data_IF_912148801835
#
_entry.id   IF_912148801835
#
_cell.length_a   1.000
_cell.length_b   1.000
_cell.length_c   1.000
_cell.angle_alpha   90.00
_cell.angle_beta   90.00
_cell.angle_gamma   90.00
#
_symmetry.space_group_name_H-M   'P 1'
#
loop_
_entity.id
_entity.type
_entity.pdbx_description
1 polymer ?
#
# COMPACT_ATOMS: atom_id res chain seq x y z
N UNK A 1 -13.08 30.01 45.61
CA UNK A 1 -13.61 29.46 44.26
C UNK A 1 -14.65 29.09 44.16
N UNK A 2 -15.51 29.73 42.06
CA UNK A 2 -16.55 29.68 42.06
C UNK A 2 -17.14 28.19 42.11
N UNK A 3 -18.34 28.27 42.79
CA UNK A 3 -18.84 27.05 43.07
C UNK A 3 -19.96 27.11 41.24
N UNK A 4 -19.81 26.36 40.40
CA UNK A 4 -20.83 26.11 39.47
C UNK A 4 -21.78 24.92 39.92
N UNK A 5 -23.01 25.71 39.53
CA UNK A 5 -24.52 25.54 40.64
C UNK A 5 -25.02 24.70 39.00
N UNK A 6 -26.00 23.50 39.88
CA UNK A 6 -26.49 22.44 38.56
C UNK A 6 -27.50 23.59 38.07
N UNK A 7 -27.65 24.71 37.98
CA UNK A 7 -28.89 25.53 37.35
C UNK A 7 -27.58 25.35 36.05
N UNK A 8 -26.58 26.11 35.87
CA UNK A 8 -25.33 26.31 35.13
C UNK A 8 -25.06 25.73 34.02
N UNK A 9 -25.14 24.09 34.80
CA UNK A 9 -24.41 22.81 34.16
C UNK A 9 -25.97 22.37 33.14
N UNK A 10 -27.20 22.34 33.60
CA UNK A 10 -28.41 22.24 32.88
C UNK A 10 -28.80 22.98 31.63
N UNK A 11 -28.40 24.76 32.28
CA UNK A 11 -28.01 25.73 31.08
C UNK A 11 -27.38 24.97 29.91
N UNK A 12 -26.64 25.01 30.75
CA UNK A 12 -25.23 24.27 29.06
C UNK A 12 -25.31 23.13 28.17
N UNK A 13 -26.19 21.99 29.14
CA UNK A 13 -26.36 20.98 28.40
C UNK A 13 -27.59 21.11 27.40
N UNK A 14 -28.39 22.04 28.19
CA UNK A 14 -29.54 22.76 26.89
C UNK A 14 -29.03 23.23 25.86
N UNK A 15 -28.49 23.88 25.68
CA UNK A 15 -27.81 25.50 25.00
C UNK A 15 -27.09 24.36 23.87
N UNK A 16 -25.93 23.31 24.26
CA UNK A 16 -25.41 22.48 23.87
C UNK A 16 -26.09 21.59 23.11
N UNK A 17 -27.39 20.91 23.28
CA UNK A 17 -28.28 20.25 22.71
C UNK A 17 -28.75 20.78 21.75
N UNK A 18 -29.57 21.96 21.51
CA UNK A 18 -29.99 22.84 20.77
C UNK A 18 -29.21 22.88 19.54
N UNK A 19 -28.18 23.07 19.89
CA UNK A 19 -27.08 23.58 18.94
C UNK A 19 -26.82 22.47 18.04
N UNK A 20 -26.65 21.25 18.69
CA UNK A 20 -26.39 20.33 17.75
C UNK A 20 -27.85 19.81 17.24
N UNK A 21 -29.05 19.99 17.34
CA UNK A 21 -30.74 19.98 16.80
C UNK A 21 -30.64 20.87 15.59
N UNK A 22 -29.86 21.97 15.96
CA UNK A 22 -29.96 22.91 14.52
C UNK A 22 -28.54 22.64 13.80
N UNK A 23 -27.85 21.93 13.86
CA UNK A 23 -26.44 20.98 13.09
C UNK A 23 -26.92 20.27 12.30
N UNK A 24 -27.98 19.42 13.10
CA UNK A 24 -28.02 18.18 12.20
C UNK A 24 -29.64 18.08 11.31
N UNK A 25 -29.97 19.09 11.78
CA UNK A 25 -31.54 19.77 10.63
C UNK A 25 -30.70 20.53 9.60
N UNK A 26 -30.03 21.02 9.23
CA UNK A 26 -29.00 21.93 8.26
C UNK A 26 -28.66 20.67 7.75
N UNK A 27 -27.45 19.64 8.43
CA UNK A 27 -26.71 18.59 7.72
C UNK A 27 -28.20 17.51 6.62
N UNK A 28 -29.07 17.72 7.21
CA UNK A 28 -30.38 16.91 6.66
C UNK A 28 -31.02 17.82 5.36
N UNK A 29 -31.43 18.89 5.68
CA UNK A 29 -31.76 20.10 4.65
C UNK A 29 -30.70 19.81 3.44
N UNK A 30 -28.86 19.91 3.60
CA UNK A 30 -28.15 19.76 2.82
C UNK A 30 -28.10 18.62 1.81
N UNK A 31 -28.30 17.49 2.49
CA UNK A 31 -28.17 16.23 2.36
C UNK A 31 -29.74 16.16 1.12
N UNK A 32 -30.88 16.79 1.73
CA UNK A 32 -31.98 16.78 0.59
C UNK A 32 -31.95 17.42 -0.60
N UNK A 33 -30.77 18.16 -0.46
CA UNK A 33 -30.93 19.44 -1.48
C UNK A 33 -29.54 18.84 -2.42
N UNK A 34 -28.68 18.20 -2.13
CA UNK A 34 -27.35 17.50 -2.56
C UNK A 34 -28.05 15.69 -3.50
N UNK A 35 -29.04 15.41 -2.62
CA UNK A 35 -30.14 14.25 -3.49
C UNK A 35 -31.08 15.02 -4.36
N UNK A 36 -31.54 15.92 -4.23
CA UNK A 36 -32.15 16.40 -5.33
C UNK A 36 -31.62 16.67 -6.74
N UNK A 37 -30.20 17.49 -6.30
CA UNK A 37 -29.37 18.13 -7.35
C UNK A 37 -28.30 17.13 -8.21
N UNK A 38 -28.38 15.61 -7.69
CA UNK A 38 -27.38 14.76 -8.08
C UNK A 38 -29.03 13.82 -9.03
N UNK A 39 -30.35 13.79 -8.28
CA UNK A 39 -31.56 13.38 -9.16
C UNK A 39 -32.08 14.39 -10.42
N UNK A 40 -31.83 15.39 -10.19
CA UNK A 40 -31.79 16.06 -11.50
C UNK A 40 -30.26 16.04 -12.28
N UNK A 41 -29.41 15.79 -12.24
CA UNK A 41 -28.04 15.88 -13.08
C UNK A 41 -28.23 14.52 -13.98
N UNK A 42 -28.92 13.03 -12.99
CA UNK A 42 -29.01 12.12 -13.77
C UNK A 42 -30.33 12.20 -15.34
N UNK A 43 -30.80 13.65 -15.17
CA UNK A 43 -32.09 13.57 -16.08
C UNK A 43 -31.62 14.22 -17.31
N UNK A 44 -30.18 14.60 -16.98
CA UNK A 44 -29.65 15.64 -18.32
C UNK A 44 -29.38 14.80 -19.48
N UNK A 45 -29.20 13.74 -19.60
CA UNK A 45 -29.21 12.92 -21.10
C UNK A 45 -30.75 12.26 -21.27
N UNK A 46 -31.27 13.28 -22.26
CA UNK A 46 -32.63 13.41 -22.94
C UNK A 46 -32.73 11.51 -23.47
N UNK A 47 -34.10 10.88 -23.44
CA UNK A 47 -35.26 11.70 -22.63
C UNK A 47 -36.47 10.03 -22.66
N UNK A 48 -37.02 10.32 -21.58
CA UNK A 48 -37.89 9.35 -21.25
C UNK A 48 -38.21 8.48 -20.26
N UNK A 49 -38.59 8.70 -19.05
CA UNK A 49 -39.97 7.34 -18.57
C UNK A 49 -39.51 7.43 -16.50
N UNK A 50 -40.65 8.14 -16.25
CA UNK A 50 -41.27 7.01 -14.97
C UNK A 50 -40.40 6.73 -13.60
N UNK A 51 -41.04 6.33 -12.67
CA UNK A 51 -40.11 6.33 -10.70
C UNK A 51 -39.34 5.35 -10.63
N UNK A 52 -38.47 5.68 -10.29
CA UNK A 52 -37.54 4.26 -9.54
C UNK A 52 -37.86 3.01 -9.82
N UNK A 53 -37.21 2.15 -10.64
CA UNK A 53 -36.75 0.92 -11.20
C UNK A 53 -36.01 0.67 -9.98
N UNK A 54 -36.41 -0.74 -9.31
CA UNK A 54 -34.97 -1.55 -8.74
C UNK A 54 -33.87 -1.45 -9.99
N UNK A 55 -32.59 -1.44 -9.67
CA UNK A 55 -31.39 -1.95 -10.56
C UNK A 55 -31.74 -2.84 -11.07
N UNK A 56 -31.16 -3.12 -12.27
CA UNK A 56 -31.82 -4.48 -12.90
C UNK A 56 -30.91 -6.14 -12.76
N UNK A 57 -31.34 -7.13 -12.56
CA UNK A 57 -29.96 -8.19 -12.32
C UNK A 57 -28.96 -7.92 -13.44
N UNK A 58 -29.61 -7.12 -14.41
CA UNK A 58 -28.40 -6.66 -15.93
C UNK A 58 -27.44 -5.69 -15.30
N UNK A 59 -27.99 -4.79 -14.65
CA UNK A 59 -26.98 -3.77 -13.87
C UNK A 59 -26.23 -4.10 -12.94
N UNK A 60 -26.50 -4.95 -12.33
CA UNK A 60 -25.84 -5.47 -10.71
C UNK A 60 -24.81 -6.50 -11.47
N UNK A 61 -25.03 -7.78 -12.10
CA UNK A 61 -24.23 -7.83 -13.05
C UNK A 61 -22.94 -7.13 -13.83
N UNK A 62 -23.39 -6.48 -14.54
CA UNK A 62 -22.71 -5.69 -15.17
C UNK A 62 -21.73 -4.47 -14.50
N UNK A 63 -22.38 -4.27 -13.37
CA UNK A 63 -21.61 -3.26 -12.31
C UNK A 63 -20.32 -4.23 -11.94
N UNK A 64 -20.99 -5.76 -11.50
CA UNK A 64 -19.84 -6.48 -10.55
C UNK A 64 -18.63 -6.90 -11.90
N UNK A 65 -19.12 -7.57 -13.01
CA UNK A 65 -18.36 -8.03 -13.97
C UNK A 65 -17.13 -6.66 -14.01
N UNK A 66 -17.68 -5.42 -14.01
CA UNK A 66 -16.52 -4.39 -14.43
C UNK A 66 -15.71 -4.24 -13.53
N UNK A 67 -16.29 -4.10 -11.69
CA UNK A 67 -15.33 -4.22 -10.87
C UNK A 67 -14.45 -4.95 -10.60
N UNK A 68 -14.66 -6.62 -11.10
CA UNK A 68 -13.78 -7.57 -11.11
C UNK A 68 -12.63 -7.66 -11.85
N UNK A 69 -13.31 -6.56 -13.22
CA UNK A 69 -11.90 -6.61 -14.14
C UNK A 69 -11.16 -4.94 -14.05
N UNK A 70 -11.61 -4.32 -13.06
CA UNK A 70 -11.10 -3.10 -12.53
C UNK A 70 -9.99 -3.78 -11.41
N UNK A 71 -10.38 -4.56 -10.82
CA UNK A 71 -9.44 -5.02 -9.36
C UNK A 71 -8.62 -5.69 -9.95
N UNK A 72 -8.70 -6.41 -11.55
CA UNK A 72 -7.99 -7.48 -12.12
C UNK A 72 -7.03 -6.61 -12.53
N UNK A 73 -6.99 -5.61 -12.61
CA UNK A 73 -6.27 -4.57 -13.81
C UNK A 73 -5.45 -3.86 -12.69
N UNK A 74 -5.79 -3.44 -11.72
CA UNK A 74 -5.38 -2.71 -10.55
C UNK A 74 -4.12 -3.59 -10.11
N UNK A 75 -4.22 -5.47 -9.70
CA UNK A 75 -3.57 -5.80 -9.45
C UNK A 75 -1.99 -6.05 -10.83
N UNK A 76 -2.19 -5.79 -11.50
CA UNK A 76 -1.20 -5.69 -12.58
C UNK A 76 -0.75 -4.56 -12.51
N UNK A 77 -0.81 -3.09 -11.94
CA UNK A 77 0.15 -2.20 -11.42
C UNK A 77 1.24 -2.46 -10.17
N UNK A 78 1.76 -2.34 -10.42
CA UNK A 78 2.99 -2.01 -9.05
C UNK A 78 3.53 -0.44 -9.23
N UNK A 79 4.05 0.16 -7.88
CA UNK A 79 4.74 1.27 -7.44
C UNK A 79 5.88 1.34 -7.75
N UNK A 80 6.84 1.88 -8.39
CA UNK A 80 8.04 2.60 -7.87
C UNK A 80 8.02 3.87 -7.09
N UNK A 81 8.68 3.88 -6.31
CA UNK A 81 8.67 5.02 -5.18
C UNK A 81 11.07 5.10 -5.46
N UNK A 82 10.76 6.60 -5.38
CA UNK A 82 12.35 7.16 -5.40
C UNK A 82 12.90 6.96 -6.51
N UNK A 83 12.30 6.60 -7.82
CA UNK A 83 13.15 6.75 -8.96
C UNK A 83 13.56 7.89 -9.71
N UNK A 84 14.62 8.51 -9.61
CA UNK A 84 15.04 9.98 -10.08
C UNK A 84 14.24 10.34 -11.14
N UNK A 85 13.77 11.56 -11.11
CA UNK A 85 12.76 12.25 -12.13
C UNK A 85 13.86 12.81 -13.49
N UNK A 86 13.78 12.09 -14.39
CA UNK A 86 14.22 12.28 -15.77
C UNK A 86 13.44 11.68 -16.87
N UNK A 87 13.66 11.60 -18.60
CA UNK A 87 13.06 11.61 -19.04
C UNK A 87 12.86 10.44 -19.73
N UNK A 88 13.87 9.10 -18.85
CA UNK A 88 14.26 8.18 -19.38
C UNK A 88 13.26 6.84 -18.37
N UNK A 89 12.59 7.03 -17.59
CA UNK A 89 11.70 6.42 -16.91
C UNK A 89 11.21 4.69 -17.35
N UNK A 90 11.05 5.04 -18.25
CA UNK A 90 10.79 3.39 -19.37
C UNK A 90 12.29 2.92 -19.48
N UNK A 91 13.30 3.44 -19.67
CA UNK A 91 14.57 2.68 -19.84
C UNK A 91 15.34 2.06 -18.34
N UNK A 92 14.83 3.08 -17.47
CA UNK A 92 15.18 2.82 -15.99
C UNK A 92 14.35 1.89 -15.48
N UNK A 93 13.10 1.22 -15.75
CA UNK A 93 12.46 0.64 -15.55
C UNK A 93 12.72 -0.85 -16.34
N UNK A 94 13.07 -1.01 -17.59
CA UNK A 94 13.21 -1.97 -18.06
C UNK A 94 14.29 -2.32 -17.35
N UNK A 95 15.63 -1.30 -17.13
CA UNK A 95 17.07 -1.94 -16.50
C UNK A 95 16.92 -2.70 -15.30
N UNK A 96 15.71 -2.14 -14.68
CA UNK A 96 15.43 -3.09 -13.11
C UNK A 96 14.65 -4.23 -13.44
N UNK A 97 13.94 -4.33 -14.35
CA UNK A 97 13.44 -5.73 -14.45
C UNK A 97 14.19 -6.47 -15.36
N UNK A 98 14.98 -6.38 -16.26
CA UNK A 98 16.61 -6.92 -16.12
C UNK A 98 17.28 -7.56 -14.90
N UNK A 99 17.58 -6.81 -14.08
CA UNK A 99 18.14 -6.90 -12.83
C UNK A 99 17.71 -7.99 -12.12
N UNK A 100 16.33 -7.57 -12.14
CA UNK A 100 15.56 -8.62 -11.11
C UNK A 100 15.28 -9.81 -12.16
N UNK A 101 15.75 -10.20 -12.80
CA UNK A 101 15.75 -11.25 -14.14
C UNK A 101 14.44 -11.42 -14.65
N UNK A 102 13.72 -10.63 -14.58
CA UNK A 102 12.02 -10.53 -15.09
C UNK A 102 12.02 -10.56 -16.85
N UNK A 103 11.59 -11.93 -16.97
CA UNK A 103 11.45 -12.39 -18.65
C UNK A 103 10.70 -10.96 -19.44
N UNK A 104 9.47 -10.40 -18.41
CA UNK A 104 8.55 -9.92 -19.20
C UNK A 104 8.25 -8.41 -18.82
N UNK A 105 8.38 -7.62 -20.09
CA UNK A 105 8.71 -6.07 -20.05
C UNK A 105 7.09 -5.13 -19.90
N UNK A 106 7.40 -4.66 -18.99
CA UNK A 106 5.79 -3.67 -18.47
C UNK A 106 5.47 -2.91 -19.67
N UNK A 107 4.10 -2.45 -19.75
CA UNK A 107 3.49 -2.47 -20.81
C UNK A 107 3.31 -0.60 -20.85
N UNK A 108 3.43 -0.14 -19.49
CA UNK A 108 3.27 1.11 -19.37
C UNK A 108 3.67 1.45 -17.99
N UNK A 109 4.54 2.75 -17.94
CA UNK A 109 5.39 3.31 -17.15
C UNK A 109 5.02 4.77 -17.31
N UNK A 110 4.19 5.21 -15.83
CA UNK A 110 4.00 6.86 -15.84
C UNK A 110 4.18 7.16 -14.56
N UNK A 111 4.46 8.62 -14.29
CA UNK A 111 4.71 9.73 -13.15
C UNK A 111 3.60 9.78 -12.22
N UNK A 112 3.04 9.95 -11.39
CA UNK A 112 2.03 10.02 -10.29
C UNK A 112 2.18 11.58 -10.28
N UNK A 113 1.42 11.96 -10.24
CA UNK A 113 0.79 13.44 -9.38
C UNK A 113 1.90 14.82 -10.02
N UNK A 114 1.89 15.97 -9.78
CA UNK A 114 2.75 17.04 -9.81
C UNK A 114 4.01 16.89 -9.75
N UNK A 115 4.91 17.48 -10.35
CA UNK A 115 6.78 17.60 -10.39
C UNK A 115 6.47 18.48 -8.99
N UNK A 116 7.91 17.83 -8.23
CA UNK A 116 8.18 18.19 -6.86
C UNK A 116 9.61 18.35 -6.59
N UNK A 117 10.15 19.90 -6.70
CA UNK A 117 11.37 19.99 -6.18
C UNK A 117 12.67 19.34 -5.43
N UNK A 118 11.77 18.81 -4.55
CA UNK A 118 12.27 17.57 -3.45
C UNK A 118 12.38 16.55 -3.02
N UNK A 119 11.28 16.15 -3.99
CA UNK A 119 11.09 14.34 -4.19
C UNK A 119 10.75 13.85 -5.74
N UNK A 120 11.33 13.48 -5.89
CA UNK A 120 10.58 12.69 -7.20
C UNK A 120 9.10 11.86 -7.18
N UNK A 121 8.49 12.36 -8.27
CA UNK A 121 7.20 11.46 -8.19
C UNK A 121 7.13 9.94 -8.36
N UNK A 122 6.21 9.53 -8.04
CA UNK A 122 6.20 7.95 -7.92
C UNK A 122 6.07 7.56 -9.26
N UNK A 123 6.18 6.18 -9.95
CA UNK A 123 6.33 5.80 -11.11
C UNK A 123 5.09 4.63 -10.91
N UNK A 124 3.96 4.71 -11.65
CA UNK A 124 3.15 3.72 -11.85
C UNK A 124 3.65 2.74 -13.15
N UNK A 125 3.66 1.24 -12.89
CA UNK A 125 4.38 0.74 -13.87
C UNK A 125 3.15 -0.46 -14.11
N UNK A 126 2.88 -1.14 -15.49
CA UNK A 126 1.70 -1.51 -15.60
C UNK A 126 2.26 -2.79 -16.06
N UNK A 127 2.20 -4.30 -15.59
CA UNK A 127 2.57 -5.69 -16.39
C UNK A 127 1.01 -5.98 -17.41
N UNK A 128 1.49 -7.06 -18.42
CA UNK A 128 0.69 -7.63 -19.18
C UNK A 128 -0.46 -8.31 -18.33
N UNK A 129 0.34 -9.05 -17.45
CA UNK A 129 -1.08 -9.75 -16.32
C UNK A 129 -0.66 -9.61 -15.03
N UNK A 130 -1.13 -9.92 -14.36
CA UNK A 130 -1.07 -10.02 -12.55
C UNK A 130 -0.21 -10.51 -11.85
N UNK A 131 -0.36 -11.97 -12.88
CA UNK A 131 0.80 -13.00 -12.49
C UNK A 131 2.77 -12.14 -13.01
N UNK A 132 2.90 -11.33 -13.98
CA UNK A 132 4.21 -10.87 -14.23
C UNK A 132 4.08 -9.90 -13.02
N UNK A 133 3.19 -9.08 -12.65
CA UNK A 133 3.26 -8.05 -11.62
C UNK A 133 3.45 -8.70 -10.31
N UNK A 134 3.36 -10.28 -9.92
CA UNK A 134 3.45 -10.71 -9.04
C UNK A 134 4.93 -11.38 -8.87
N UNK A 135 5.01 -11.94 -9.86
CA UNK A 135 6.49 -12.28 -10.01
C UNK A 135 7.76 -11.27 -10.31
N UNK A 136 7.50 -9.85 -10.96
CA UNK A 136 8.68 -8.87 -10.51
C UNK A 136 8.56 -8.58 -9.10
N UNK A 137 7.44 -7.94 -8.11
CA UNK A 137 7.60 -8.10 -6.73
C UNK A 137 8.90 -8.81 -5.91
N UNK A 138 7.77 -10.47 -6.69
CA UNK A 138 8.92 -11.57 -5.52
C UNK A 138 10.35 -11.35 -5.91
N UNK A 139 10.64 -11.14 -7.38
CA UNK A 139 12.08 -11.15 -7.35
C UNK A 139 12.95 -9.53 -6.86
N UNK A 140 12.72 -8.34 -6.89
CA UNK A 140 12.60 -7.65 -6.71
C UNK A 140 12.55 -7.74 -5.21
N UNK A 141 12.05 -8.12 -4.22
CA UNK A 141 11.76 -8.27 -2.87
C UNK A 141 12.48 -9.26 -2.55
N UNK A 142 13.32 -10.39 -3.47
CA UNK A 142 14.45 -11.86 -3.11
C UNK A 142 15.43 -10.93 -2.29
N UNK A 143 14.94 -11.41 -1.03
CA UNK A 143 15.96 -11.55 0.35
C UNK A 143 16.54 -12.52 0.38
N UNK A 144 18.41 -12.70 0.25
CA UNK A 144 18.76 -14.22 -0.02
C UNK A 144 19.13 -14.12 1.48
N UNK A 145 18.40 -15.06 2.13
CA UNK A 145 18.42 -15.56 3.84
C UNK A 145 19.73 -17.14 3.60
N UNK A 146 20.75 -17.02 4.44
CA UNK A 146 21.41 -18.28 4.01
C UNK A 146 21.48 -18.92 5.34
N UNK A 147 20.90 -19.77 6.00
CA UNK A 147 21.31 -20.20 7.49
C UNK A 147 22.28 -21.26 7.49
N UNK A 148 22.78 -21.12 8.27
CA UNK A 148 24.20 -21.97 8.56
C UNK A 148 24.26 -22.99 9.93
N UNK A 149 23.76 -24.07 10.34
CA UNK A 149 23.83 -24.83 11.96
C UNK A 149 24.83 -25.26 11.97
N UNK A 150 25.95 -25.38 12.50
CA UNK A 150 27.15 -25.74 12.69
C UNK A 150 27.79 -25.85 14.27
N UNK A 151 29.12 -26.96 14.52
CA UNK A 151 28.92 -26.83 15.89
C UNK A 151 30.51 -25.81 15.91
N UNK A 152 30.64 -25.48 15.38
CA UNK A 152 32.43 -25.03 15.59
C UNK A 152 32.58 -22.94 15.03
N UNK A 153 31.01 -22.63 14.66
CA UNK A 153 31.05 -21.14 14.47
C UNK A 153 31.14 -20.58 15.86
N UNK A 154 32.30 -19.82 16.42
CA UNK A 154 32.90 -19.19 17.12
C UNK A 154 32.67 -17.75 16.92
N UNK A 155 33.23 -17.02 18.11
CA UNK A 155 33.11 -15.46 17.75
C UNK A 155 34.62 -14.86 17.15
N UNK A 156 35.42 -16.15 17.69
CA UNK A 156 36.97 -15.84 16.83
C UNK A 156 36.89 -15.77 15.69
N UNK A 157 35.99 -16.33 14.82
CA UNK A 157 35.81 -16.47 13.46
C UNK A 157 35.34 -14.81 12.99
N UNK A 158 35.58 -14.16 12.02
CA UNK A 158 35.18 -12.84 11.68
C UNK A 158 34.05 -13.68 10.76
N UNK A 159 33.38 -12.52 10.65
CA UNK A 159 31.96 -13.02 10.04
C UNK A 159 32.43 -12.40 8.51
N UNK A 160 33.42 -11.32 8.21
CA UNK A 160 33.56 -11.60 6.76
C UNK A 160 34.39 -12.08 5.94
N UNK A 161 35.10 -13.03 7.06
CA UNK A 161 35.63 -14.40 6.44
C UNK A 161 35.27 -15.76 5.72
N UNK A 162 33.89 -15.61 6.68
CA UNK A 162 33.11 -16.80 6.40
C UNK A 162 32.09 -16.29 4.97
N UNK A 163 31.75 -14.98 4.91
CA UNK A 163 30.67 -14.62 3.60
C UNK A 163 31.04 -13.11 3.47
N UNK A 164 30.52 -12.78 2.05
CA UNK A 164 30.95 -11.32 1.62
C UNK A 164 29.98 -10.24 2.53
N UNK A 165 30.55 -9.01 1.85
CA UNK A 165 30.60 -8.00 3.26
C UNK A 165 29.14 -7.46 2.79
N UNK A 166 28.24 -7.93 1.36
CA UNK A 166 26.72 -7.70 1.42
C UNK A 166 25.62 -8.12 3.03
N UNK A 167 26.24 -9.02 3.18
CA UNK A 167 25.55 -10.33 4.14
C UNK A 167 25.52 -9.09 5.71
N UNK A 168 24.05 -9.14 6.00
CA UNK A 168 23.79 -8.40 7.69
C UNK A 168 24.09 -10.11 8.52
N UNK A 169 24.87 -10.04 9.45
CA UNK A 169 25.46 -11.55 9.76
C UNK A 169 24.73 -11.52 11.10
N UNK A 170 23.61 -12.69 11.57
CA UNK A 170 23.24 -12.98 13.03
C UNK A 170 23.53 -14.03 13.17
N UNK A 171 24.61 -13.90 13.93
CA UNK A 171 25.31 -15.46 15.09
C UNK A 171 24.73 -15.40 16.34
N UNK A 172 23.99 -16.93 16.75
CA UNK A 172 23.91 -17.14 17.85
C UNK A 172 24.43 -18.07 18.14
N UNK A 173 26.13 -18.42 19.28
CA UNK A 173 26.28 -19.85 19.60
C UNK A 173 25.60 -20.18 20.79
N UNK A 174 25.59 -22.04 20.87
CA UNK A 174 25.14 -22.19 22.05
C UNK A 174 26.14 -22.36 23.11
N UNK A 175 26.97 -21.81 23.16
CA UNK A 175 27.75 -21.41 24.23
C UNK A 175 26.89 -20.15 25.42
N UNK A 176 26.51 -19.33 24.17
CA UNK A 176 26.06 -18.01 24.35
C UNK A 176 24.82 -18.01 25.32
N UNK A 177 23.91 -19.43 25.11
CA UNK A 177 22.60 -19.78 25.55
C UNK A 177 22.87 -20.41 26.88
N UNK A 178 24.11 -21.19 26.59
CA UNK A 178 24.04 -22.81 27.74
C UNK A 178 25.37 -22.80 27.30
N UNK A 179 26.34 -21.97 28.70
CA UNK A 179 27.65 -22.21 29.03
C UNK A 179 28.40 -23.39 29.14
N UNK A 180 27.47 -24.16 29.99
CA UNK A 180 27.93 -25.51 30.13
C UNK A 180 27.95 -26.66 29.06
N UNK A 181 27.15 -26.57 27.64
CA UNK A 181 27.58 -27.29 26.65
C UNK A 181 28.16 -26.95 25.57
N UNK A 182 29.47 -27.66 25.26
CA UNK A 182 30.16 -27.50 23.98
C UNK A 182 28.77 -27.75 22.64
N UNK A 183 29.44 -26.48 21.50
CA UNK A 183 29.56 -27.36 20.25
C UNK A 183 27.37 -26.21 19.84
N UNK A 184 27.81 -25.79 18.61
CA UNK A 184 26.35 -25.90 18.19
C UNK A 184 26.31 -24.43 18.22
N UNK A 185 25.96 -23.67 17.27
CA UNK A 185 24.98 -22.73 16.75
C UNK A 185 24.52 -22.43 15.37
N UNK A 186 23.49 -21.08 15.61
CA UNK A 186 23.02 -20.72 14.22
C UNK A 186 24.10 -19.23 14.09
N UNK A 187 24.32 -19.29 12.18
CA UNK A 187 24.47 -18.00 12.01
C UNK A 187 23.21 -17.67 10.63
N UNK A 188 22.56 -16.67 10.83
CA UNK A 188 21.73 -16.39 9.73
C UNK A 188 22.37 -15.04 9.06
N UNK A 189 22.63 -15.30 7.70
CA UNK A 189 23.08 -14.05 7.42
C UNK A 189 22.04 -13.75 6.25
N UNK A 190 21.69 -12.43 5.80
CA UNK A 190 20.72 -11.84 4.99
C UNK A 190 21.46 -10.69 3.96
N UNK A 191 21.67 -11.07 2.81
CA UNK A 191 21.50 -10.28 1.87
C UNK A 191 20.91 -8.85 1.27
N UNK A 192 21.70 -7.63 2.12
CA UNK A 192 21.17 -6.51 2.40
C UNK A 192 21.70 -5.74 0.86
N UNK A 193 22.13 -5.66 -0.53
CA UNK A 193 22.27 -5.57 -1.46
C UNK A 193 21.00 -6.74 -2.23
N UNK A 194 19.79 -5.31 -2.10
CA UNK A 194 19.15 -5.14 -3.18
C UNK A 194 19.34 -4.28 -3.99
N UNK A 195 20.17 -4.59 -5.18
CA UNK A 195 20.78 -3.60 -6.23
C UNK A 195 19.64 -3.23 -7.23
#
# INVERSE_FOLDING_TARGET
>A
MAKVTLALVHDFIKKQTETFIAEITSLRDEVAALKAQLAATNLTGSPQSTPAQPSSFADVVKTSIRSALEEDKAKQEVIIQRLPENNRDVADVHEICAKAEVIVKPTAVTRLGKSHPNRPRIVKVTFPSTFDARTFRSKVEESKILAISETWLTDAISNHEVLPDSFNIYRKDRCTTQPSKRGGGILLAIDTHIE
#
